data_IF_296823397588
#
_entry.id   IF_296823397588
#
_cell.length_a   1.000
_cell.length_b   1.000
_cell.length_c   1.000
_cell.angle_alpha   90.00
_cell.angle_beta   90.00
_cell.angle_gamma   90.00
#
_symmetry.space_group_name_H-M   'P 1'
#
loop_
_entity.id
_entity.type
_entity.pdbx_description
1 polymer ?
#
# COMPACT_ATOMS: atom_id res chain seq x y z
N UNK A 1 1.22 -36.82 -11.14
CA UNK A 1 2.04 -35.98 -10.68
C UNK A 1 1.52 -34.80 -10.97
N UNK A 2 0.06 -34.62 -10.34
CA UNK A 2 -1.01 -33.64 -10.76
C UNK A 2 -1.53 -33.56 -9.48
N UNK A 3 -1.66 -34.17 -8.41
CA UNK A 3 -2.56 -33.72 -7.06
C UNK A 3 -2.00 -32.91 -6.26
N UNK A 4 -0.57 -32.48 -6.82
CA UNK A 4 -0.62 -31.61 -5.43
C UNK A 4 -0.14 -29.95 -5.72
N UNK A 5 -0.81 -29.54 -7.33
CA UNK A 5 -0.98 -28.27 -7.64
C UNK A 5 -2.45 -27.25 -6.76
N UNK A 6 -3.42 -27.99 -6.78
CA UNK A 6 -4.16 -28.03 -5.97
C UNK A 6 -4.64 -27.42 -4.78
N UNK A 7 -3.45 -28.03 -4.22
CA UNK A 7 -3.30 -27.99 -2.20
C UNK A 7 -3.01 -26.58 -1.99
N UNK A 8 -2.57 -25.78 -2.96
CA UNK A 8 -1.59 -24.24 -2.54
C UNK A 8 -2.85 -23.36 -2.35
N UNK A 9 -3.16 -23.44 -3.54
CA UNK A 9 -4.91 -22.19 -3.82
C UNK A 9 -5.65 -22.34 -2.62
N UNK A 10 -5.77 -23.49 -1.61
CA UNK A 10 -6.55 -23.69 -0.80
C UNK A 10 -6.63 -22.66 0.37
N UNK A 11 -5.13 -22.87 1.18
CA UNK A 11 -4.49 -22.84 2.82
C UNK A 11 -3.73 -21.11 2.15
N UNK A 12 -3.67 -20.55 1.37
CA UNK A 12 -3.36 -19.03 1.24
C UNK A 12 -4.42 -17.86 1.35
N UNK A 13 -5.66 -18.06 0.43
CA UNK A 13 -6.80 -17.51 0.31
C UNK A 13 -7.78 -17.04 2.03
N UNK A 14 -7.21 -17.85 3.07
CA UNK A 14 -7.80 -18.12 4.19
C UNK A 14 -7.61 -17.51 5.37
N UNK A 15 -6.11 -16.67 5.26
CA UNK A 15 -5.52 -16.20 6.58
C UNK A 15 -5.22 -15.07 7.05
N UNK A 16 -5.44 -14.05 5.82
CA UNK A 16 -4.98 -12.51 6.29
C UNK A 16 -6.37 -12.18 6.40
N UNK A 17 -7.60 -12.04 6.59
CA UNK A 17 -8.02 -11.65 6.90
C UNK A 17 -9.07 -11.86 8.37
N UNK A 18 -8.19 -12.09 8.84
CA UNK A 18 -9.11 -12.39 10.47
C UNK A 18 -8.43 -11.62 11.94
N UNK A 19 -7.80 -10.45 12.06
CA UNK A 19 -7.48 -9.43 13.05
C UNK A 19 -7.89 -8.25 13.01
N UNK A 20 -9.46 -7.97 12.69
CA UNK A 20 -9.64 -6.26 13.36
C UNK A 20 -11.27 -6.87 13.89
N UNK A 21 -11.13 -7.02 14.73
CA UNK A 21 -11.96 -7.20 16.07
C UNK A 21 -13.63 -6.46 15.29
N UNK A 22 -15.28 -7.02 15.56
CA UNK A 22 -16.04 -6.85 15.00
C UNK A 22 -17.11 -5.70 15.78
N UNK A 23 -18.00 -5.14 14.84
CA UNK A 23 -19.33 -4.23 15.52
C UNK A 23 -19.01 -3.05 14.51
N UNK A 24 -19.50 -3.29 13.31
CA UNK A 24 -20.78 -2.63 13.12
C UNK A 24 -21.52 -3.34 12.56
N UNK A 25 -22.17 -4.28 12.34
CA UNK A 25 -23.46 -4.90 11.71
C UNK A 25 -24.38 -4.54 11.46
N UNK A 26 -24.57 -3.83 10.90
CA UNK A 26 -25.77 -3.31 10.42
C UNK A 26 -25.77 -3.13 8.06
N UNK A 27 -26.36 -3.75 8.03
CA UNK A 27 -26.64 -3.71 6.03
C UNK A 27 -25.74 -3.55 5.30
N UNK A 28 -24.41 -4.94 5.44
CA UNK A 28 -23.55 -5.04 4.05
C UNK A 28 -23.95 -5.98 3.62
N UNK A 29 -25.26 -6.79 4.06
CA UNK A 29 -25.12 -8.37 3.85
C UNK A 29 -25.86 -9.09 2.41
N UNK A 30 -26.18 -8.01 1.32
CA UNK A 30 -26.77 -8.31 0.13
C UNK A 30 -25.91 -8.11 -1.34
N UNK A 31 -25.13 -7.20 -1.01
CA UNK A 31 -23.63 -7.75 -2.37
C UNK A 31 -22.41 -8.27 -2.01
N UNK A 32 -22.00 -9.16 -2.26
CA UNK A 32 -20.80 -10.26 -2.18
C UNK A 32 -20.09 -8.76 -3.39
N UNK A 33 -18.40 -8.54 -3.02
CA UNK A 33 -17.97 -7.89 -3.70
C UNK A 33 -17.65 -8.76 -5.21
N UNK A 34 -17.71 -10.37 -4.95
CA UNK A 34 -18.03 -10.98 -6.48
C UNK A 34 -19.69 -10.41 -7.41
N UNK A 35 -20.17 -10.03 -6.76
CA UNK A 35 -21.69 -9.59 -7.65
C UNK A 35 -21.58 -8.09 -7.78
N UNK A 36 -20.74 -7.25 -7.34
CA UNK A 36 -20.99 -5.70 -8.21
C UNK A 36 -20.21 -6.00 -9.83
N UNK A 37 -21.33 -4.97 -9.76
CA UNK A 37 -20.76 -4.59 -11.37
C UNK A 37 -19.49 -3.64 -11.86
N UNK A 38 -19.05 -2.85 -11.03
CA UNK A 38 -17.91 -2.59 -10.65
C UNK A 38 -17.31 -3.14 -9.41
N UNK A 39 -15.52 -3.30 -9.62
CA UNK A 39 -14.72 -3.84 -8.39
C UNK A 39 -13.61 -3.32 -8.15
N UNK A 40 -13.23 -2.26 -7.35
CA UNK A 40 -11.36 -1.90 -7.26
C UNK A 40 -11.38 -2.15 -6.20
N UNK A 41 -10.26 -2.91 -5.44
CA UNK A 41 -9.27 -3.09 -4.05
C UNK A 41 -7.85 -2.59 -4.41
N UNK A 42 -7.92 -1.90 -3.28
CA UNK A 42 -5.67 -1.86 -3.54
C UNK A 42 -5.57 -1.40 -2.31
N UNK A 43 -4.86 -2.40 -1.66
CA UNK A 43 -3.91 -3.18 -0.31
C UNK A 43 -2.92 -3.01 -1.13
N UNK A 44 -2.46 -2.27 0.59
CA UNK A 44 -0.52 -2.38 0.69
C UNK A 44 -0.31 -1.94 2.16
N UNK A 45 0.75 -2.80 2.29
CA UNK A 45 1.70 -3.54 3.57
C UNK A 45 2.96 -2.75 3.74
N UNK A 46 4.03 -2.02 4.54
CA UNK A 46 5.05 -2.11 4.60
C UNK A 46 5.10 -2.03 5.86
N UNK A 47 6.17 -3.14 5.98
CA UNK A 47 6.93 -3.18 7.84
C UNK A 47 7.93 -3.69 7.47
N UNK A 48 8.81 -2.92 9.04
CA UNK A 48 9.94 -2.95 9.17
C UNK A 48 10.09 -3.37 10.83
N UNK A 49 11.22 -4.35 10.59
CA UNK A 49 11.69 -5.60 11.58
C UNK A 49 13.01 -5.61 11.89
N UNK A 50 13.37 -6.16 12.31
CA UNK A 50 15.34 -6.89 12.67
C UNK A 50 15.78 -5.02 12.93
N UNK A 51 15.08 -4.11 13.54
CA UNK A 51 16.18 -3.11 13.52
C UNK A 51 17.43 -3.64 14.77
N UNK A 52 18.70 -2.85 14.44
CA UNK A 52 19.92 -3.33 15.48
C UNK A 52 19.63 -2.29 16.38
N UNK A 53 18.28 -1.59 16.39
CA UNK A 53 18.46 -0.39 17.68
C UNK A 53 16.70 -0.45 18.33
N UNK A 54 16.60 -0.06 19.42
CA UNK A 54 15.42 -0.61 20.05
C UNK A 54 14.81 0.40 20.23
N UNK A 55 15.34 1.96 20.11
CA UNK A 55 14.51 3.17 20.48
C UNK A 55 14.32 4.35 18.94
N UNK A 56 13.02 4.33 18.93
CA UNK A 56 12.82 5.80 17.91
C UNK A 56 11.62 6.38 18.17
N UNK A 57 12.11 7.72 18.14
CA UNK A 57 10.89 8.69 17.93
C UNK A 57 10.06 8.51 16.94
N UNK A 58 8.72 8.78 17.17
CA UNK A 58 7.76 7.72 16.18
C UNK A 58 6.58 9.08 16.33
N UNK A 59 6.35 9.44 14.68
CA UNK A 59 5.06 9.68 14.30
C UNK A 59 4.47 8.86 13.24
N UNK A 60 3.12 8.98 13.26
CA UNK A 60 2.20 8.70 12.07
C UNK A 60 0.98 9.73 11.83
N UNK A 61 0.73 9.26 10.48
CA UNK A 61 -0.41 10.20 10.03
C UNK A 61 -0.97 9.13 9.24
N UNK A 62 -2.29 8.94 9.44
CA UNK A 62 -3.05 7.69 8.67
C UNK A 62 -4.21 8.59 8.16
N UNK A 63 -4.46 9.17 6.64
CA UNK A 63 -4.91 9.52 6.26
C UNK A 63 -5.65 9.25 5.09
N UNK A 64 -7.27 9.40 5.33
CA UNK A 64 -8.28 8.66 4.64
C UNK A 64 -9.45 9.93 3.87
N UNK A 65 -9.47 9.81 2.14
CA UNK A 65 -10.52 10.19 1.50
C UNK A 65 -11.49 9.55 0.68
N UNK A 66 -12.66 9.73 0.47
CA UNK A 66 -13.38 9.08 -0.45
C UNK A 66 -14.83 10.01 -1.02
N UNK A 67 -14.75 9.95 -1.98
CA UNK A 67 -16.19 10.68 -2.79
C UNK A 67 -16.58 8.86 -3.48
N UNK A 68 -18.09 9.24 -3.48
CA UNK A 68 -19.34 8.79 -4.39
C UNK A 68 -20.29 9.42 -4.69
N UNK A 69 -20.81 9.36 -6.07
CA UNK A 69 -22.30 9.78 -7.06
C UNK A 69 -22.88 9.13 -7.55
N UNK A 70 -23.50 8.98 -7.33
CA UNK A 70 -24.93 8.07 -7.98
C UNK A 70 -25.99 9.40 -9.05
N UNK A 71 -26.15 8.90 -10.42
CA UNK A 71 -26.52 9.53 -11.27
C UNK A 71 -28.07 8.88 -11.75
N UNK A 72 -28.32 7.68 -11.29
CA UNK A 72 -29.39 6.74 -11.69
C UNK A 72 -30.11 6.46 -10.57
N UNK A 73 -31.54 6.16 -10.05
CA UNK A 73 -32.30 5.54 -9.36
C UNK A 73 -31.59 4.55 -8.85
N UNK A 74 -31.35 3.63 -10.11
CA UNK A 74 -30.77 2.11 -9.80
C UNK A 74 -29.79 2.03 -9.36
N UNK A 75 -29.08 3.06 -8.92
CA UNK A 75 -26.94 2.85 -8.75
C UNK A 75 -27.04 3.54 -7.28
N UNK A 76 -25.97 2.11 -7.31
CA UNK A 76 -25.76 2.38 -5.65
C UNK A 76 -24.05 1.79 -5.75
N UNK A 77 -23.79 2.87 -5.20
CA UNK A 77 -22.08 2.58 -4.80
C UNK A 77 -20.93 3.07 -3.37
N UNK A 78 -20.62 2.00 -3.43
CA UNK A 78 -20.04 2.19 -1.74
C UNK A 78 -18.56 1.95 -1.53
N UNK A 79 -17.96 2.43 -0.59
CA UNK A 79 -16.75 2.53 -0.52
C UNK A 79 -16.38 1.81 0.98
N UNK A 80 -15.13 1.42 1.03
CA UNK A 80 -14.39 1.01 2.60
C UNK A 80 -12.63 1.96 2.72
N UNK A 81 -12.07 2.75 3.36
CA UNK A 81 -10.93 3.31 3.37
C UNK A 81 -10.29 2.24 4.79
N UNK A 82 -9.32 2.24 5.19
CA UNK A 82 -8.74 1.35 6.22
C UNK A 82 -7.40 1.94 6.03
N UNK A 83 -6.35 2.54 6.98
CA UNK A 83 -5.53 2.80 7.71
C UNK A 83 -4.83 2.67 8.47
N UNK A 84 -4.04 2.32 9.12
CA UNK A 84 -3.51 2.10 10.40
C UNK A 84 -1.59 2.26 10.19
N UNK A 85 -1.27 2.56 11.17
CA UNK A 85 0.16 2.66 12.01
C UNK A 85 0.92 1.94 12.99
N UNK A 86 1.71 1.14 13.22
CA UNK A 86 2.02 0.53 14.85
C UNK A 86 3.06 0.32 14.94
N UNK A 87 3.47 0.71 15.91
CA UNK A 87 4.85 0.58 16.06
C UNK A 87 5.54 0.19 17.82
N UNK A 88 5.46 -1.11 17.49
CA UNK A 88 6.19 -2.04 18.76
C UNK A 88 7.46 -1.79 18.90
N UNK A 89 7.75 -1.20 20.29
CA UNK A 89 9.24 -0.58 21.15
C UNK A 89 9.75 -1.75 21.63
N UNK A 90 9.70 -2.58 21.71
CA UNK A 90 10.85 -4.09 22.11
C UNK A 90 9.62 -5.32 21.60
N UNK A 91 10.83 -6.17 20.62
CA UNK A 91 12.10 -5.49 19.57
C UNK A 91 11.07 -4.11 18.55
N UNK A 92 12.10 -3.29 18.26
CA UNK A 92 11.20 -2.25 17.32
C UNK A 92 10.53 -2.82 16.31
N UNK A 93 9.24 -2.87 15.82
CA UNK A 93 8.71 -3.28 14.70
C UNK A 93 7.99 -2.38 14.45
N UNK A 94 7.73 -1.98 13.29
CA UNK A 94 7.23 -1.05 12.64
C UNK A 94 5.81 -1.06 11.47
N UNK A 95 4.74 -1.65 11.41
CA UNK A 95 3.88 -1.55 10.50
C UNK A 95 2.97 -0.28 10.04
N UNK A 96 2.62 -0.34 8.77
CA UNK A 96 1.79 0.62 8.18
C UNK A 96 1.16 -0.42 7.18
N UNK A 97 -0.20 -0.39 7.42
CA UNK A 97 -1.39 -0.74 6.29
C UNK A 97 -2.23 0.22 5.67
N UNK A 98 -2.53 0.32 4.31
CA UNK A 98 -3.56 0.72 3.78
C UNK A 98 -4.43 -0.21 2.52
N UNK A 99 -5.52 0.43 2.70
CA UNK A 99 -6.69 -0.11 1.76
C UNK A 99 -7.58 0.89 1.62
N UNK A 100 -7.82 0.59 0.39
CA UNK A 100 -8.89 1.14 -0.42
C UNK A 100 -9.87 0.60 -1.42
N UNK A 101 -11.25 0.07 -1.20
CA UNK A 101 -11.94 -0.64 -1.81
C UNK A 101 -13.36 0.12 -1.70
N UNK A 102 -13.73 -0.34 -3.10
CA UNK A 102 -14.74 0.11 -4.08
C UNK A 102 -16.00 -0.97 -4.77
N UNK A 103 -17.06 -0.34 -4.51
CA UNK A 103 -17.96 -1.50 -5.33
C UNK A 103 -19.21 -0.80 -5.81
N UNK A 104 -19.67 -1.37 -6.84
CA UNK A 104 -21.08 -0.42 -7.17
C UNK A 104 -21.63 -1.52 -8.40
N UNK A 105 -22.70 -0.77 -8.44
CA UNK A 105 -23.76 -1.88 -9.33
C UNK A 105 -24.79 -0.64 -10.04
N UNK A 106 -25.30 -0.88 -11.08
CA UNK A 106 -26.38 0.10 -11.41
C UNK A 106 -26.02 0.68 -12.85
N UNK A 107 -26.74 1.90 -13.65
CA UNK A 107 -26.34 2.07 -14.73
C UNK A 107 -25.61 3.59 -14.93
N UNK A 108 -25.61 3.90 -13.77
CA UNK A 108 -24.63 5.47 -13.93
C UNK A 108 -24.52 6.09 -12.16
N UNK A 109 -22.65 5.49 -12.01
CA UNK A 109 -22.40 6.29 -10.59
C UNK A 109 -20.68 5.97 -11.23
N UNK A 110 -20.33 7.24 -9.81
CA UNK A 110 -18.86 7.37 -9.62
C UNK A 110 -18.62 6.76 -7.97
N UNK A 111 -16.88 6.71 -7.78
CA UNK A 111 -16.62 6.87 -6.97
C UNK A 111 -14.72 6.55 -6.66
N UNK A 112 -14.52 6.99 -5.28
CA UNK A 112 -12.96 7.39 -5.36
C UNK A 112 -13.05 6.78 -3.52
N UNK A 113 -12.08 6.39 -3.68
CA UNK A 113 -11.55 5.99 -1.95
C UNK A 113 -9.68 5.76 -2.23
N UNK A 114 -9.29 6.39 -1.05
CA UNK A 114 -7.69 7.20 -1.22
C UNK A 114 -7.56 6.78 0.17
N UNK A 115 -6.22 5.86 0.58
CA UNK A 115 -5.94 6.18 1.89
C UNK A 115 -4.22 6.69 1.60
N UNK A 116 -3.82 7.76 2.43
CA UNK A 116 -2.25 8.08 2.25
C UNK A 116 -1.79 8.20 3.83
N UNK A 117 -1.87 7.15 4.67
CA UNK A 117 -0.87 7.05 5.54
C UNK A 117 1.27 7.22 4.67
N UNK A 118 1.40 8.15 6.22
CA UNK A 118 2.84 8.44 6.43
C UNK A 118 3.14 8.24 7.90
N UNK A 119 4.59 7.99 7.88
CA UNK A 119 5.05 7.72 9.26
C UNK A 119 6.65 8.17 9.17
N UNK A 120 6.97 8.86 10.32
CA UNK A 120 8.84 8.47 10.80
C UNK A 120 9.14 8.11 11.79
N UNK A 121 10.23 7.41 11.92
CA UNK A 121 10.83 6.87 12.89
C UNK A 121 12.39 7.72 13.05
N UNK A 122 12.56 8.07 13.88
CA UNK A 122 14.18 8.94 13.89
C UNK A 122 14.73 8.05 14.73
N UNK A 123 16.40 8.16 14.63
CA UNK A 123 17.00 7.71 15.18
C UNK A 123 18.95 8.52 15.48
N UNK A 124 19.01 8.24 16.49
CA UNK A 124 20.95 8.85 16.85
C UNK A 124 21.53 7.67 16.96
N UNK A 125 22.69 8.18 15.61
CA UNK A 125 23.54 6.82 15.44
C UNK A 125 25.02 7.52 15.81
N UNK A 126 25.78 6.87 16.40
CA UNK A 126 26.65 7.24 17.55
C UNK A 126 27.62 7.32 15.64
N UNK A 127 29.13 7.21 15.77
CA UNK A 127 30.32 7.54 14.88
C UNK A 127 30.60 5.72 15.32
N UNK A 128 31.27 5.42 14.01
CA UNK A 128 31.55 4.24 13.58
C UNK A 128 30.94 3.23 14.01
N UNK A 129 29.38 3.32 13.55
CA UNK A 129 28.41 2.69 14.14
C UNK A 129 27.25 2.45 12.66
N UNK A 130 26.64 1.33 12.79
CA UNK A 130 25.55 0.51 11.85
C UNK A 130 23.99 1.36 11.93
N UNK A 131 23.36 1.49 10.86
CA UNK A 131 21.79 1.38 11.10
C UNK A 131 21.71 0.15 9.94
N UNK A 132 20.83 -0.72 10.81
CA UNK A 132 20.24 -1.57 9.86
C UNK A 132 18.86 -2.07 10.21
N UNK A 133 17.58 -2.63 9.02
CA UNK A 133 16.83 -3.57 9.18
C UNK A 133 15.87 -3.82 8.28
N UNK A 134 15.42 -4.73 8.17
CA UNK A 134 14.65 -5.64 7.48
C UNK A 134 13.29 -4.95 6.95
N UNK A 135 12.94 -4.69 5.55
CA UNK A 135 11.85 -4.39 5.27
C UNK A 135 10.48 -5.91 4.35
N UNK A 136 9.64 -5.72 4.72
CA UNK A 136 8.72 -6.06 3.77
C UNK A 136 7.73 -5.27 3.08
N UNK A 137 7.50 -5.71 1.75
CA UNK A 137 6.16 -5.05 1.30
C UNK A 137 5.13 -5.85 0.49
N UNK A 138 4.11 -5.52 0.70
CA UNK A 138 2.80 -6.06 0.23
C UNK A 138 1.88 -5.49 -0.35
N UNK A 139 1.78 -5.45 -1.72
CA UNK A 139 0.75 -5.62 -2.36
C UNK A 139 -0.47 -6.05 -3.11
N UNK A 140 -1.56 -5.66 -2.85
CA UNK A 140 -2.73 -6.58 -3.80
C UNK A 140 -3.43 -5.84 -4.38
N UNK A 141 -3.89 -5.71 -5.72
CA UNK A 141 -4.56 -5.31 -6.46
C UNK A 141 -5.97 -5.92 -6.96
N UNK A 142 -6.80 -5.86 -7.04
CA UNK A 142 -8.21 -5.95 -7.73
C UNK A 142 -8.74 -5.16 -9.02
N UNK A 143 -9.33 -5.34 -9.64
CA UNK A 143 -10.01 -4.71 -10.37
C UNK A 143 -10.83 -5.36 -11.61
N UNK A 144 -12.35 -5.50 -11.61
CA UNK A 144 -13.56 -5.77 -12.51
C UNK A 144 -14.22 -5.03 -12.72
N UNK A 145 -14.64 -5.22 -13.52
CA UNK A 145 -16.10 -5.08 -14.33
C UNK A 145 -16.69 -5.73 -15.14
N UNK A 146 -18.34 -5.28 -15.17
CA UNK A 146 -19.30 -6.64 -16.02
C UNK A 146 -19.55 -5.85 -17.45
N UNK A 147 -19.31 -4.42 -17.62
CA UNK A 147 -19.28 -4.56 -19.39
C UNK A 147 -18.24 -3.69 -19.83
N UNK A 148 -17.06 -4.54 -20.14
CA UNK A 148 -15.36 -4.13 -20.46
C UNK A 148 -15.57 -2.99 -21.56
N UNK A 149 -15.19 -1.99 -21.92
CA UNK A 149 -15.09 -0.93 -22.55
C UNK A 149 -16.71 0.17 -22.79
N UNK A 150 -17.19 0.15 -21.14
CA UNK A 150 -18.20 0.89 -20.74
C UNK A 150 -18.20 1.13 -19.53
N UNK A 151 -17.51 0.44 -18.85
CA UNK A 151 -17.09 1.05 -17.54
C UNK A 151 -15.55 1.21 -17.09
N UNK A 152 -15.37 1.78 -16.55
CA UNK A 152 -14.29 1.97 -15.94
C UNK A 152 -13.84 1.50 -14.34
N UNK A 153 -12.34 0.82 -14.46
CA UNK A 153 -11.96 0.71 -12.60
C UNK A 153 -10.51 0.63 -13.03
N UNK A 154 -10.13 1.28 -11.68
CA UNK A 154 -8.63 1.37 -10.93
C UNK A 154 -8.02 1.09 -10.08
N UNK A 155 -7.13 0.38 -9.77
CA UNK A 155 -6.83 -0.06 -8.43
C UNK A 155 -5.18 0.49 -8.68
N UNK A 156 -4.98 1.12 -7.89
CA UNK A 156 -3.18 1.61 -7.46
C UNK A 156 -2.85 1.82 -6.54
N UNK A 157 -1.15 0.91 -5.83
CA UNK A 157 -0.85 1.36 -4.69
C UNK A 157 0.76 1.73 -5.24
N UNK A 158 1.02 2.78 -4.07
CA UNK A 158 2.79 3.23 -4.34
C UNK A 158 2.98 3.17 -2.95
N UNK A 159 4.35 2.40 -2.79
CA UNK A 159 4.47 1.84 -1.56
C UNK A 159 6.21 2.82 -1.21
N UNK A 160 6.31 3.79 -0.82
CA UNK A 160 8.03 4.34 -0.53
C UNK A 160 8.61 4.46 1.00
N UNK A 161 9.84 4.18 1.12
CA UNK A 161 10.41 4.63 2.29
C UNK A 161 11.77 5.66 1.95
N UNK A 162 12.28 6.38 2.68
CA UNK A 162 13.46 7.07 2.53
C UNK A 162 14.01 7.01 3.69
N UNK A 163 15.44 6.91 3.70
CA UNK A 163 16.22 7.03 4.84
C UNK A 163 16.71 8.63 4.92
N UNK A 164 16.68 9.50 5.56
CA UNK A 164 17.46 10.86 5.33
C UNK A 164 18.32 11.49 6.60
N UNK A 165 19.72 11.83 6.35
CA UNK A 165 20.39 12.52 7.25
C UNK A 165 19.65 13.91 7.57
N UNK A 166 19.55 13.82 8.77
CA UNK A 166 18.54 14.84 9.55
C UNK A 166 18.89 15.71 10.75
N UNK A 167 20.34 15.48 10.74
CA UNK A 167 21.43 15.89 11.45
C UNK A 167 21.45 17.32 11.08
N UNK A 168 21.20 17.99 12.58
CA UNK A 168 21.15 19.32 12.67
C UNK A 168 19.58 19.77 12.36
N UNK A 169 18.45 19.21 11.62
CA UNK A 169 17.49 19.66 12.26
C UNK A 169 16.36 19.69 13.35
N UNK A 170 15.76 21.05 13.58
CA UNK A 170 15.29 20.73 14.89
C UNK A 170 13.77 19.84 15.16
N UNK A 171 13.59 19.19 15.72
CA UNK A 171 12.63 18.03 16.55
C UNK A 171 11.57 18.82 16.03
N UNK A 172 10.93 19.89 16.14
CA UNK A 172 9.29 20.52 15.76
C UNK A 172 9.64 20.78 14.05
N UNK A 173 10.72 20.97 13.38
CA UNK A 173 10.50 20.48 12.08
C UNK A 173 10.74 19.24 11.11
N UNK A 174 10.70 18.48 12.13
CA UNK A 174 10.07 16.69 11.49
C UNK A 174 8.70 16.35 11.24
N UNK A 175 7.53 16.78 11.65
CA UNK A 175 7.01 17.43 11.74
C UNK A 175 6.29 17.08 10.09
N UNK A 176 6.87 19.02 9.95
CA UNK A 176 6.76 19.19 8.53
C UNK A 176 7.25 18.25 7.75
N UNK A 177 7.93 16.84 7.73
CA UNK A 177 8.09 15.78 6.79
C UNK A 177 6.48 15.36 6.80
N UNK A 178 5.92 15.06 7.41
CA UNK A 178 4.60 14.50 7.45
C UNK A 178 3.48 15.40 6.98
N UNK A 179 3.66 16.72 6.77
CA UNK A 179 2.77 17.46 6.21
C UNK A 179 2.89 17.04 4.76
N UNK A 180 3.81 17.03 4.10
CA UNK A 180 3.86 16.96 2.82
C UNK A 180 2.88 15.47 2.24
N UNK A 181 1.85 15.96 1.29
CA UNK A 181 0.69 14.93 0.92
C UNK A 181 1.66 13.98 -0.42
N UNK A 182 2.40 14.68 -1.04
CA UNK A 182 3.25 14.37 -2.40
C UNK A 182 4.38 13.50 -1.88
N UNK A 183 4.55 12.31 -2.76
CA UNK A 183 5.55 11.02 -2.67
C UNK A 183 6.45 11.64 -3.25
N UNK A 184 6.30 13.17 -3.59
CA UNK A 184 7.55 13.43 -4.79
C UNK A 184 8.66 13.98 -3.90
N UNK A 185 9.98 13.58 -3.94
CA UNK A 185 11.36 13.69 -3.90
C UNK A 185 11.36 15.67 -3.10
N UNK A 186 10.82 16.12 -4.31
CA UNK A 186 11.32 17.66 -4.51
C UNK A 186 10.79 18.58 -2.95
N UNK A 187 10.48 18.16 -2.17
CA UNK A 187 9.99 18.96 -0.67
C UNK A 187 11.15 18.49 0.34
N UNK A 188 12.00 17.00 -0.28
CA UNK A 188 12.87 16.87 0.58
C UNK A 188 14.16 16.67 -0.17
N UNK A 189 15.14 18.01 0.58
CA UNK A 189 16.40 17.98 -0.37
C UNK A 189 17.10 16.23 -0.79
N UNK A 190 17.31 16.62 -1.84
CA UNK A 190 17.92 15.12 -2.83
C UNK A 190 19.49 14.82 -1.73
N UNK A 191 20.44 15.96 -1.09
CA UNK A 191 21.26 16.18 -0.33
C UNK A 191 20.95 15.46 0.48
N UNK A 192 20.08 14.94 1.44
CA UNK A 192 19.72 14.20 2.37
C UNK A 192 19.45 13.07 2.07
N UNK A 193 18.86 12.63 1.32
CA UNK A 193 18.73 11.29 0.89
C UNK A 193 19.54 10.32 1.00
N UNK A 194 19.81 9.46 2.37
CA UNK A 194 20.60 8.43 2.27
C UNK A 194 20.47 6.78 1.78
N UNK A 195 19.12 6.36 1.68
CA UNK A 195 18.94 4.94 1.04
C UNK A 195 17.20 5.50 0.75
N UNK A 196 17.05 4.37 -0.16
CA UNK A 196 15.57 4.92 -0.56
C UNK A 196 15.44 3.68 -1.50
N UNK A 197 13.86 3.28 -1.48
CA UNK A 197 13.05 2.17 -1.94
C UNK A 197 11.42 2.74 -2.41
N UNK A 198 11.11 2.00 -3.51
CA UNK A 198 9.81 2.78 -4.03
C UNK A 198 9.34 1.34 -4.52
N UNK A 199 7.86 0.84 -4.99
CA UNK A 199 7.06 0.02 -5.37
C UNK A 199 5.86 0.81 -5.85
N UNK A 200 5.62 0.70 -6.77
CA UNK A 200 4.03 1.49 -7.53
C UNK A 200 3.63 0.47 -8.78
N UNK A 201 2.56 0.28 -8.45
CA UNK A 201 1.49 -0.13 -9.39
C UNK A 201 -0.09 0.20 -9.65
N UNK A 202 -0.31 -0.25 -11.07
CA UNK A 202 -1.59 0.22 -11.29
C UNK A 202 -1.77 -0.83 -12.12
N UNK A 203 -3.56 -1.09 -11.99
CA UNK A 203 -4.00 -1.61 -12.99
C UNK A 203 -5.53 -1.31 -13.15
N UNK A 204 -6.09 -1.59 -14.27
CA UNK A 204 -7.79 -1.19 -14.92
C UNK A 204 -7.67 -3.14 -14.79
N UNK A 205 -9.09 -3.16 -15.17
CA UNK A 205 -9.84 -4.64 -15.36
C UNK A 205 -9.43 -5.42 -17.00
N UNK A 206 -9.10 -4.45 -17.38
CA UNK A 206 -8.66 -4.96 -18.99
C UNK A 206 -7.12 -5.49 -18.56
N UNK A 207 -6.69 -5.40 -17.45
CA UNK A 207 -5.45 -5.63 -17.48
C UNK A 207 -4.12 -5.01 -17.80
N UNK A 208 -4.16 -3.94 -18.07
CA UNK A 208 -3.65 -3.17 -18.37
C UNK A 208 -2.58 -2.56 -17.42
N UNK A 209 -1.58 -3.11 -17.04
CA UNK A 209 -0.43 -2.40 -16.23
C UNK A 209 0.19 -1.03 -16.81
N UNK A 210 -0.71 -0.05 -16.39
CA UNK A 210 -0.03 1.24 -16.61
C UNK A 210 1.51 1.02 -16.09
N UNK A 211 1.77 0.88 -14.78
CA UNK A 211 3.27 0.83 -14.53
C UNK A 211 3.35 -0.53 -13.24
N UNK A 212 4.56 -0.85 -13.19
CA UNK A 212 5.27 -1.84 -11.99
C UNK A 212 6.31 -1.75 -12.21
N UNK A 213 6.64 -0.53 -11.20
CA UNK A 213 8.13 -0.04 -11.07
C UNK A 213 8.19 -0.24 -9.64
N UNK A 214 9.57 -0.58 -9.59
CA UNK A 214 10.40 -0.95 -8.21
C UNK A 214 11.75 -0.22 -8.49
N UNK A 215 12.34 0.72 -7.77
CA UNK A 215 13.24 1.67 -7.61
C UNK A 215 13.90 1.43 -6.03
N UNK A 216 15.31 1.31 -6.22
CA UNK A 216 16.00 1.21 -4.77
C UNK A 216 17.76 2.12 -4.96
N UNK A 217 17.83 2.59 -3.63
CA UNK A 217 19.77 2.75 -3.64
C UNK A 217 20.01 1.66 -3.67
N UNK A 218 21.57 2.24 -3.76
CA UNK A 218 22.73 1.01 -4.19
C UNK A 218 22.79 0.05 -2.81
N UNK A 219 22.60 0.18 -1.65
CA UNK A 219 22.62 -0.25 -0.12
C UNK A 219 21.49 -0.92 0.06
N UNK A 220 20.39 -1.35 -0.57
CA UNK A 220 19.72 -1.79 -0.23
C UNK A 220 19.62 -3.19 -0.84
N UNK A 221 19.22 -4.52 -0.23
CA UNK A 221 19.82 -5.71 -0.78
C UNK A 221 18.12 -6.13 -0.64
N UNK A 222 17.37 -7.18 -1.82
CA UNK A 222 16.29 -7.54 -2.18
C UNK A 222 16.99 -9.13 -1.40
N UNK A 223 16.37 -9.59 -0.98
CA UNK A 223 16.03 -11.04 -0.66
C UNK A 223 15.17 -11.77 -1.24
N UNK A 224 14.31 -11.88 -1.88
CA UNK A 224 13.00 -11.77 -2.58
C UNK A 224 12.21 -10.45 -3.32
N UNK A 225 11.84 -11.18 -4.74
CA UNK A 225 10.51 -10.50 -5.60
C UNK A 225 9.83 -11.40 -5.92
N UNK A 226 8.60 -11.28 -5.23
CA UNK A 226 7.65 -12.47 -5.86
C UNK A 226 6.28 -11.24 -6.59
N UNK A 227 6.09 -11.07 -7.67
CA UNK A 227 4.88 -10.77 -8.48
C UNK A 227 4.37 -11.96 -9.37
N UNK A 228 2.86 -11.42 -9.35
CA UNK A 228 1.78 -12.10 -9.79
C UNK A 228 0.91 -11.02 -10.47
N UNK A 229 1.16 -11.77 -11.80
CA UNK A 229 -0.21 -11.00 -12.73
C UNK A 229 -0.88 -11.86 -13.19
N UNK A 230 -2.33 -11.73 -13.23
CA UNK A 230 -3.26 -12.48 -13.94
C UNK A 230 -4.59 -11.74 -14.40
N UNK A 231 -4.80 -11.95 -15.39
CA UNK A 231 -6.13 -11.39 -16.25
C UNK A 231 -7.14 -12.31 -16.48
N UNK A 232 -8.08 -12.75 -16.04
CA UNK A 232 -9.25 -13.22 -16.41
C UNK A 232 -10.35 -12.38 -17.15
N UNK A 233 -10.80 -13.28 -18.75
CA UNK A 233 -11.71 -12.98 -19.14
C UNK A 233 -12.66 -14.03 -18.66
N UNK A 234 -14.28 -13.57 -17.45
CA UNK A 234 -14.87 -14.79 -17.46
C UNK A 234 -16.14 -14.61 -18.35
N UNK A 235 -16.05 -15.41 -19.38
CA UNK A 235 -16.91 -15.78 -20.79
C UNK A 235 -18.21 -16.27 -20.78
N UNK A 236 -18.67 -16.61 -19.28
CA UNK A 236 -20.24 -16.71 -19.40
C UNK A 236 -20.72 -15.82 -18.47
N UNK A 237 -19.92 -14.14 -18.60
CA UNK A 237 -20.76 -12.97 -18.03
C UNK A 237 -20.18 -12.04 -18.89
N UNK A 238 -19.30 -11.93 -19.79
CA UNK A 238 -18.47 -10.86 -19.94
C UNK A 238 -17.48 -9.92 -19.29
N UNK A 239 -17.89 -10.57 -18.35
CA UNK A 239 -17.01 -10.00 -17.33
C UNK A 239 -15.64 -10.06 -17.54
N UNK A 240 -14.67 -8.68 -17.01
CA UNK A 240 -12.73 -8.81 -16.96
C UNK A 240 -12.66 -8.14 -15.33
N UNK A 241 -11.87 -9.34 -15.20
CA UNK A 241 -11.06 -9.20 -13.93
C UNK A 241 -9.65 -9.24 -14.24
N UNK A 242 -8.96 -8.33 -13.40
CA UNK A 242 -7.45 -8.23 -13.49
C UNK A 242 -6.99 -8.23 -11.96
N UNK A 243 -6.05 -8.84 -11.35
CA UNK A 243 -5.30 -9.28 -10.59
C UNK A 243 -3.82 -8.49 -10.71
N UNK A 244 -3.53 -7.85 -9.12
CA UNK A 244 -1.82 -7.96 -9.04
C UNK A 244 -1.24 -7.71 -7.62
N UNK A 245 -0.40 -8.76 -7.35
CA UNK A 245 -0.35 -8.99 -6.22
C UNK A 245 1.65 -8.91 -6.20
N UNK A 246 2.80 -8.36 -5.24
CA UNK A 246 3.70 -8.46 -5.25
C UNK A 246 4.03 -8.62 -3.46
N UNK A 247 5.20 -9.66 -3.28
CA UNK A 247 5.72 -8.85 -2.03
C UNK A 247 7.11 -9.26 -2.31
N UNK A 248 8.00 -7.62 -1.75
CA UNK A 248 9.27 -7.71 -1.67
C UNK A 248 9.97 -7.75 -0.59
N UNK A 249 10.77 -8.49 -0.11
CA UNK A 249 11.15 -8.36 1.08
C UNK A 249 13.15 -8.03 0.98
N UNK A 250 13.53 -7.08 1.76
CA UNK A 250 15.01 -6.73 1.10
C UNK A 250 15.35 -6.32 3.28
N UNK A 251 16.61 -5.39 2.91
CA UNK A 251 17.06 -5.01 4.22
C UNK A 251 17.80 -3.97 4.03
N UNK A 252 18.02 -3.02 4.51
CA UNK A 252 19.08 -2.28 4.92
C UNK A 252 20.11 -1.88 5.45
N UNK A 253 21.58 -1.70 5.65
CA UNK A 253 22.66 -1.74 6.08
C UNK A 253 23.75 -0.55 5.91
N UNK A 254 23.69 0.56 6.97
CA UNK A 254 24.51 1.38 6.58
C UNK A 254 24.99 1.91 7.80
N UNK A 255 26.79 2.04 7.42
CA UNK A 255 28.11 2.59 8.17
C UNK A 255 27.87 3.93 8.61
N UNK A 256 27.65 4.58 9.15
CA UNK A 256 28.07 5.84 9.61
C UNK A 256 29.75 6.87 10.33
N UNK A 257 30.27 7.07 9.87
CA UNK A 257 31.86 7.68 10.33
C UNK A 257 32.35 8.74 10.98
N UNK A 258 30.78 9.33 11.20
CA UNK A 258 30.40 10.23 12.43
C UNK A 258 29.08 10.30 13.22
N UNK A 259 28.76 11.61 14.08
CA UNK A 259 27.42 11.07 14.76
C UNK A 259 26.29 11.58 13.67
N UNK A 260 25.14 11.12 13.15
CA UNK A 260 24.29 11.20 12.75
C UNK A 260 23.06 10.81 13.03
N UNK A 261 22.17 11.92 13.49
CA UNK A 261 20.62 12.02 13.34
C UNK A 261 20.28 11.48 11.99
N UNK A 262 19.21 10.21 12.18
CA UNK A 262 18.96 9.80 10.62
C UNK A 262 17.50 9.79 11.01
N UNK A 263 16.78 10.21 9.55
CA UNK A 263 15.10 9.86 10.23
C UNK A 263 14.76 8.54 8.95
N UNK A 264 13.86 7.69 8.97
CA UNK A 264 13.32 7.04 8.40
C UNK A 264 11.63 7.36 7.75
N UNK A 265 11.73 7.96 6.50
CA UNK A 265 10.41 8.43 6.69
C UNK A 265 9.50 7.45 6.04
N UNK A 266 8.22 6.68 5.93
CA UNK A 266 7.75 6.00 4.92
C UNK A 266 6.36 6.53 4.45
N UNK A 267 6.12 6.44 3.11
CA UNK A 267 4.72 6.93 2.79
C UNK A 267 3.73 5.35 2.09
N UNK A 268 2.76 5.40 1.94
CA UNK A 268 2.17 4.43 0.81
C UNK A 268 0.39 5.39 0.51
N UNK A 269 0.87 5.19 -0.25
CA UNK A 269 -0.67 5.98 -1.03
C UNK A 269 -1.58 4.30 -1.68
N UNK A 270 -2.78 4.39 -1.22
CA UNK A 270 -3.67 3.16 -1.96
C UNK A 270 -4.93 3.96 -2.81
N UNK A 271 -5.40 3.70 -3.57
CA UNK A 271 -6.26 4.44 -4.43
C UNK A 271 -7.33 3.64 -5.62
N UNK A 272 -8.59 3.72 -5.29
CA UNK A 272 -9.41 2.88 -6.21
C UNK A 272 -10.10 3.77 -6.78
N UNK A 273 -10.92 3.68 -7.56
CA UNK A 273 -11.40 4.35 -8.88
C UNK A 273 -12.65 3.52 -9.31
N UNK A 274 -14.37 3.80 -9.39
CA UNK A 274 -14.85 3.37 -10.44
C UNK A 274 -15.46 4.37 -11.15
N UNK A 275 -15.98 4.15 -12.53
CA UNK A 275 -16.78 5.43 -13.28
C UNK A 275 -17.51 4.28 -13.94
N UNK A 276 -18.63 3.91 -14.11
CA UNK A 276 -20.18 4.08 -14.67
C UNK A 276 -20.80 5.31 -15.67
N UNK A 277 -20.68 5.06 -16.49
CA UNK A 277 -21.66 6.67 -18.05
C UNK A 277 -22.88 7.15 -16.87
#
# INVERSE_FOLDING_TARGET
MTKMRKKLYSTFGKKVILQVSPFVATSMLASSPTLAATFASSFGELTFTNFNRENAVFEAINDANASAETNADDSIVNFRNFSETNAEPTPLEISNVAESLIFGEGSAYSACAETMPRFFANFDVSRNDTLSFDFTTILDLEASVDKPGVETVNAAVNIAFYLLDTTGNKTENRVDFLNSTQLEPLQISQNNILEYFTLSANIDALGKIDFFNNTKSKNIDISSDLSHFDVEEISDLGRNRAISTSVNKGSVKRFFDIDRNVTLLAFKNTKSNVKVP
#
